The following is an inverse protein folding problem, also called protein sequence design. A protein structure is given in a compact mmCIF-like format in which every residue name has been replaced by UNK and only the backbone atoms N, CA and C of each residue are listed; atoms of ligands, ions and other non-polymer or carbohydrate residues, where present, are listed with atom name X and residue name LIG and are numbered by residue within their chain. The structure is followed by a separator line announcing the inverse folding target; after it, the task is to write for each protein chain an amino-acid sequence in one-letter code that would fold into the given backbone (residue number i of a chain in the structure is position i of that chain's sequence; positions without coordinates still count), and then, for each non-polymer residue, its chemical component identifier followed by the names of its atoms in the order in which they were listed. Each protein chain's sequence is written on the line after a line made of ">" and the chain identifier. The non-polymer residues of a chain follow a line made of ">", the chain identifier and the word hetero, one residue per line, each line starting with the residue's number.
data_IF_278559801503
#
_entry.id   IF_278559801503
#
_cell.length_a   1.000
_cell.length_b   1.000
_cell.length_c   1.000
_cell.angle_alpha   90.00
_cell.angle_beta   90.00
_cell.angle_gamma   90.00
#
_symmetry.space_group_name_H-M   'P 1'
#
loop_
_entity.id
_entity.type
_entity.pdbx_description
1 polymer ?
#
# COMPACT_ATOMS: atom_id res chain seq x y z
N UNK A 1 3.64 -32.37 -24.31
CA UNK A 1 4.85 -32.64 -23.18
C UNK A 1 5.16 -31.37 -22.55
N UNK A 2 4.74 -31.23 -21.40
CA UNK A 2 5.22 -32.39 -20.54
C UNK A 2 4.21 -32.85 -19.46
N UNK A 3 3.82 -34.02 -18.59
CA UNK A 3 3.34 -34.44 -17.60
C UNK A 3 4.16 -34.95 -16.80
N UNK A 4 3.86 -34.96 -15.34
CA UNK A 4 4.04 -35.74 -14.57
C UNK A 4 4.23 -34.99 -13.17
N UNK A 5 4.29 -35.21 -11.81
CA UNK A 5 3.25 -36.01 -11.15
C UNK A 5 3.16 -35.02 -10.08
N UNK A 6 1.86 -35.16 -9.06
CA UNK A 6 1.96 -34.70 -7.83
C UNK A 6 1.87 -36.09 -7.05
N UNK A 7 2.80 -36.37 -6.92
CA UNK A 7 3.04 -37.61 -5.62
C UNK A 7 2.90 -37.30 -3.53
N UNK A 8 1.51 -37.13 -3.60
CA UNK A 8 1.57 -37.26 -1.88
C UNK A 8 2.84 -38.41 -1.72
N UNK A 9 3.28 -38.03 -0.28
CA UNK A 9 4.19 -39.08 0.86
C UNK A 9 3.16 -38.47 1.81
N UNK A 10 2.60 -39.67 2.47
CA UNK A 10 1.92 -39.31 3.92
C UNK A 10 3.34 -40.33 4.62
N UNK A 11 3.61 -39.62 6.04
CA UNK A 11 3.68 -40.57 7.06
C UNK A 11 4.27 -42.07 7.30
N UNK A 12 5.79 -41.85 7.89
CA UNK A 12 5.60 -42.34 9.08
C UNK A 12 7.05 -42.82 9.47
N UNK A 13 7.88 -42.80 10.75
CA UNK A 13 8.57 -44.14 10.93
C UNK A 13 9.71 -44.09 10.59
N UNK A 14 11.12 -44.06 10.90
CA UNK A 14 11.50 -44.66 11.58
C UNK A 14 13.42 -43.86 12.06
N UNK A 15 13.06 -43.42 13.48
CA UNK A 15 14.52 -42.87 13.83
C UNK A 15 15.30 -44.04 14.78
N UNK A 16 15.44 -44.84 13.45
CA UNK A 16 16.69 -45.65 13.98
C UNK A 16 17.61 -46.14 12.90
N UNK A 17 17.74 -45.16 11.80
CA UNK A 17 19.10 -45.48 10.78
C UNK A 17 20.15 -44.02 10.94
N UNK A 18 20.00 -43.32 11.92
CA UNK A 18 20.80 -42.27 11.99
C UNK A 18 22.41 -42.11 12.79
N UNK A 19 22.36 -43.22 13.33
CA UNK A 19 23.39 -43.80 14.69
C UNK A 19 24.07 -44.34 14.58
N UNK A 20 25.16 -44.45 13.08
CA UNK A 20 26.38 -45.46 13.06
C UNK A 20 27.30 -44.64 11.49
N UNK A 21 27.63 -43.73 11.90
CA UNK A 21 28.55 -42.55 11.43
C UNK A 21 29.28 -41.90 11.69
N UNK A 22 29.11 -42.18 13.22
CA UNK A 22 29.93 -41.46 14.70
C UNK A 22 31.44 -42.49 15.05
N UNK A 23 32.59 -42.50 13.58
CA UNK A 23 33.70 -43.18 14.43
C UNK A 23 34.34 -42.80 12.96
N UNK A 24 35.24 -41.88 12.76
CA UNK A 24 36.25 -41.60 12.20
C UNK A 24 36.64 -40.20 12.32
N UNK A 25 37.72 -39.84 13.20
CA UNK A 25 38.36 -38.63 13.22
C UNK A 25 39.40 -38.85 12.78
N UNK A 26 39.53 -37.92 11.63
CA UNK A 26 40.92 -37.21 10.98
C UNK A 26 40.79 -36.06 11.00
N UNK A 27 41.82 -35.18 11.39
CA UNK A 27 41.57 -33.81 11.48
C UNK A 27 42.14 -33.41 9.65
N UNK A 28 41.54 -32.26 9.99
CA UNK A 28 42.18 -31.28 8.23
C UNK A 28 41.21 -29.77 8.33
N UNK A 29 41.94 -28.81 8.66
CA UNK A 29 41.26 -27.16 8.72
C UNK A 29 40.71 -27.44 7.69
N UNK A 30 39.31 -26.87 8.23
CA UNK A 30 38.10 -26.41 6.89
C UNK A 30 37.56 -25.32 7.74
N UNK A 31 37.46 -23.80 7.64
CA UNK A 31 36.52 -23.20 7.81
C UNK A 31 35.19 -23.32 7.96
N UNK A 32 34.42 -23.29 8.32
CA UNK A 32 32.99 -23.00 8.22
C UNK A 32 32.82 -22.07 7.55
N UNK A 33 32.81 -22.35 6.27
CA UNK A 33 31.67 -21.95 5.30
C UNK A 33 29.91 -21.53 5.97
N UNK A 34 30.11 -20.47 6.77
CA UNK A 34 28.96 -20.02 7.06
C UNK A 34 28.30 -19.56 5.57
N UNK A 35 27.42 -20.55 4.69
CA UNK A 35 26.70 -19.89 3.50
C UNK A 35 25.49 -19.15 4.04
N UNK A 36 25.79 -17.93 3.98
CA UNK A 36 24.92 -16.42 4.07
C UNK A 36 24.02 -17.04 2.61
N UNK A 37 23.12 -18.06 2.72
CA UNK A 37 22.02 -18.10 1.92
C UNK A 37 21.46 -16.74 1.76
N UNK A 38 22.01 -15.49 0.85
CA UNK A 38 21.14 -14.61 1.30
C UNK A 38 19.95 -14.67 0.81
N UNK A 39 18.89 -14.37 1.64
CA UNK A 39 17.32 -13.95 1.43
C UNK A 39 16.51 -13.76 0.74
N UNK A 40 17.03 -14.40 -0.52
CA UNK A 40 16.30 -13.61 -2.09
C UNK A 40 14.83 -14.71 -1.77
N UNK A 41 14.03 -14.09 -0.93
CA UNK A 41 12.27 -14.32 -1.65
C UNK A 41 12.28 -14.34 -2.44
N UNK A 42 11.52 -15.18 -3.53
CA UNK A 42 11.27 -15.04 -4.90
C UNK A 42 9.92 -13.43 -4.72
N UNK A 43 10.36 -13.01 -6.20
CA UNK A 43 9.77 -11.66 -6.07
C UNK A 43 8.74 -11.94 -6.88
N UNK A 44 7.39 -11.87 -7.03
CA UNK A 44 5.98 -11.89 -7.96
C UNK A 44 6.03 -10.63 -8.66
N UNK A 45 5.68 -10.55 -9.83
CA UNK A 45 5.86 -9.50 -10.99
C UNK A 45 4.95 -9.40 -11.59
N UNK A 46 4.15 -8.53 -11.60
CA UNK A 46 2.70 -7.99 -12.50
C UNK A 46 2.96 -6.92 -13.67
N UNK A 47 2.11 -6.62 -14.91
CA UNK A 47 2.48 -6.05 -15.53
C UNK A 47 1.07 -5.40 -16.33
N UNK A 48 1.12 -3.91 -17.13
CA UNK A 48 0.16 -3.64 -17.97
C UNK A 48 -1.21 -3.46 -16.69
N UNK A 49 -2.43 -4.07 -17.05
CA UNK A 49 -3.32 -3.41 -17.20
C UNK A 49 -3.96 -3.98 -15.78
N UNK A 50 -3.46 -5.38 -15.48
CA UNK A 50 -3.77 -6.26 -14.13
C UNK A 50 -3.32 -5.20 -13.22
N UNK A 51 -1.92 -4.99 -13.13
CA UNK A 51 -1.29 -4.21 -12.12
C UNK A 51 -2.26 -3.32 -11.51
N UNK A 52 -2.33 -2.07 -12.73
CA UNK A 52 -2.96 -1.27 -12.61
C UNK A 52 -3.93 -1.23 -12.03
N UNK A 53 -5.38 -2.16 -12.41
CA UNK A 53 -6.35 -2.38 -11.72
C UNK A 53 -6.59 -3.04 -10.42
N UNK A 54 -5.20 -3.81 -9.79
CA UNK A 54 -5.35 -4.29 -8.61
C UNK A 54 -5.03 -3.04 -7.70
N UNK A 55 -3.87 -2.26 -8.34
CA UNK A 55 -3.55 -1.06 -7.34
C UNK A 55 -4.92 -0.10 -7.13
N UNK A 56 -5.33 0.04 -8.10
CA UNK A 56 -6.61 0.85 -8.42
C UNK A 56 -7.81 0.67 -7.20
N UNK A 57 -8.18 -0.91 -7.25
CA UNK A 57 -8.99 -1.35 -6.01
C UNK A 57 -8.25 -1.41 -4.34
N UNK A 58 -7.14 -1.35 -4.53
CA UNK A 58 -6.66 -0.98 -3.21
C UNK A 58 -6.50 0.64 -3.20
N UNK A 59 -6.72 1.19 -4.00
CA UNK A 59 -6.65 3.09 -3.40
C UNK A 59 -8.29 3.31 -3.37
N UNK A 60 -8.85 2.45 -3.79
CA UNK A 60 -10.74 2.68 -4.08
C UNK A 60 -11.23 2.41 -2.20
N UNK A 61 -10.44 0.97 -2.29
CA UNK A 61 -10.72 0.49 -0.61
C UNK A 61 -10.46 1.53 0.69
N UNK A 62 -9.39 1.95 0.36
CA UNK A 62 -9.24 2.69 1.42
C UNK A 62 -9.70 4.31 1.74
N UNK A 63 -9.45 4.79 -0.17
CA UNK A 63 -10.60 5.97 0.06
C UNK A 63 -11.86 5.73 0.35
N UNK A 64 -12.81 4.75 0.22
CA UNK A 64 -13.94 4.48 0.34
C UNK A 64 -14.04 4.57 1.71
N UNK A 65 -13.13 3.79 3.10
CA UNK A 65 -12.93 4.11 4.69
C UNK A 65 -12.78 5.36 5.15
N UNK A 66 -12.22 5.63 4.25
CA UNK A 66 -11.45 7.75 4.62
C UNK A 66 -12.33 8.36 4.22
N UNK A 67 -13.42 8.15 3.27
CA UNK A 67 -14.22 9.19 3.01
C UNK A 67 -15.74 9.49 3.73
N UNK A 68 -16.11 8.76 4.24
CA UNK A 68 -17.14 8.54 5.71
C UNK A 68 -16.84 9.32 6.40
N UNK A 69 -15.60 9.52 6.87
CA UNK A 69 -14.91 10.72 8.20
C UNK A 69 -15.28 12.46 7.51
N UNK A 70 -15.88 12.47 6.13
CA UNK A 70 -15.51 13.92 6.28
C UNK A 70 -16.58 14.77 6.23
N UNK A 71 -16.49 15.99 6.79
CA UNK A 71 -17.34 17.19 6.75
C UNK A 71 -18.10 16.88 8.28
N UNK A 72 -18.71 17.90 8.83
CA UNK A 72 -19.43 18.08 9.89
C UNK A 72 -20.25 16.40 10.19
N UNK A 73 -21.02 15.95 8.78
CA UNK A 73 -21.94 14.93 9.40
C UNK A 73 -21.46 13.87 8.95
N UNK A 74 -20.02 14.28 9.52
CA UNK A 74 -19.00 12.53 8.70
C UNK A 74 -19.62 11.48 10.20
N UNK A 75 -19.36 10.13 9.31
CA UNK A 75 -19.66 9.02 10.39
C UNK A 75 -18.50 8.38 11.20
N UNK A 76 -18.66 7.49 11.80
CA UNK A 76 -17.94 6.86 12.40
C UNK A 76 -17.12 5.81 11.89
N UNK A 77 -16.16 5.77 12.03
CA UNK A 77 -15.26 4.37 11.30
C UNK A 77 -14.85 3.50 12.75
N UNK A 78 -14.53 2.47 12.56
CA UNK A 78 -14.19 1.49 14.53
C UNK A 78 -13.72 0.63 13.36
N UNK A 79 -12.51 0.93 14.57
CA UNK A 79 -11.33 0.17 14.10
C UNK A 79 -11.41 -1.15 15.00
N UNK A 80 -10.70 -2.55 14.48
CA UNK A 80 -10.32 -3.55 15.78
C UNK A 80 -8.78 -2.96 15.91
N UNK A 81 -8.52 -3.83 17.62
CA UNK A 81 -7.24 -3.75 18.03
C UNK A 81 -6.70 -5.17 18.75
N UNK A 82 -5.78 -5.25 18.87
CA UNK A 82 -5.73 -6.90 18.85
C UNK A 82 -5.73 -7.11 20.51
N UNK A 83 -5.43 -6.38 21.35
CA UNK A 83 -5.40 -6.12 22.90
C UNK A 83 -6.41 -5.11 23.41
N UNK A 84 -6.86 -4.65 23.00
CA UNK A 84 -7.80 -3.60 23.80
C UNK A 84 -9.23 -3.07 23.21
N UNK A 85 -9.91 -2.54 23.63
CA UNK A 85 -11.11 -1.86 23.09
C UNK A 85 -11.45 -1.47 21.71
N UNK A 86 -11.95 -1.97 20.56
CA UNK A 86 -12.07 -0.90 19.12
C UNK A 86 -12.07 0.38 19.06
N UNK A 87 -11.51 1.13 18.41
CA UNK A 87 -11.40 2.69 18.82
C UNK A 87 -12.28 3.14 17.70
N UNK A 88 -13.23 3.66 17.67
CA UNK A 88 -13.91 4.77 16.95
C UNK A 88 -13.49 6.10 17.09
N UNK A 89 -13.46 6.24 15.80
CA UNK A 89 -12.50 7.42 14.99
C UNK A 89 -13.20 8.34 13.71
N UNK A 90 -13.25 9.17 14.04
CA UNK A 90 -13.56 10.26 12.55
C UNK A 90 -11.97 11.08 12.18
N UNK A 91 -11.37 10.72 12.35
CA UNK A 91 -10.19 10.75 12.03
C UNK A 91 -9.57 10.23 10.98
N UNK A 92 -9.75 10.63 9.49
CA UNK A 92 -9.13 9.98 8.23
C UNK A 92 -7.61 9.54 8.20
N UNK A 93 -7.05 9.99 9.01
CA UNK A 93 -5.52 9.94 9.23
C UNK A 93 -5.25 8.69 9.57
N UNK A 94 -5.73 8.32 11.36
CA UNK A 94 -5.87 7.39 11.99
C UNK A 94 -6.33 6.10 11.07
N UNK A 95 -8.03 6.10 10.11
CA UNK A 95 -8.36 5.37 9.63
C UNK A 95 -7.46 4.91 8.49
N UNK A 96 -7.12 5.76 7.62
CA UNK A 96 -5.97 5.54 6.65
C UNK A 96 -4.54 4.53 7.08
N UNK A 97 -4.37 4.76 8.38
CA UNK A 97 -3.23 3.76 8.97
C UNK A 97 -3.07 2.73 9.18
N UNK A 98 -4.63 2.32 9.23
CA UNK A 98 -4.79 1.23 10.11
C UNK A 98 -5.38 -0.20 8.91
N UNK A 99 -5.23 0.48 7.79
CA UNK A 99 -5.66 -0.72 6.80
C UNK A 99 -4.88 -1.26 5.81
N UNK A 100 -4.24 -2.21 6.12
CA UNK A 100 -3.53 -3.30 4.99
C UNK A 100 -4.66 -4.52 4.40
N UNK A 101 -3.70 -4.48 3.49
CA UNK A 101 -4.28 -5.24 2.60
C UNK A 101 -3.07 -6.91 2.23
N UNK A 102 -3.72 -7.89 2.61
CA UNK A 102 -3.04 -8.97 2.35
C UNK A 102 -2.07 -9.08 1.13
N UNK A 103 -2.98 -8.72 -0.43
CA UNK A 103 -2.88 -8.72 -1.42
C UNK A 103 -1.72 -7.25 -1.89
N UNK A 104 -0.46 -7.92 -1.87
CA UNK A 104 0.45 -7.18 -1.84
C UNK A 104 0.18 -6.14 -3.23
N UNK A 105 -0.06 -6.50 -4.55
CA UNK A 105 -0.54 -5.36 -5.36
C UNK A 105 -1.68 -4.40 -4.69
N UNK A 106 -2.33 -4.65 -4.67
CA UNK A 106 -3.46 -4.10 -3.68
C UNK A 106 -2.81 -2.67 -2.47
N UNK A 107 -2.03 -3.42 -1.70
CA UNK A 107 -1.22 -2.86 -0.75
C UNK A 107 -0.16 -1.74 -1.13
N UNK A 108 0.20 -2.21 -2.07
CA UNK A 108 1.26 -1.01 -2.64
C UNK A 108 0.39 0.19 -2.91
N UNK A 109 -1.20 -0.44 -3.53
CA UNK A 109 -1.76 1.44 -3.63
C UNK A 109 -2.31 1.88 -3.22
N UNK A 110 -2.64 1.07 -1.76
CA UNK A 110 -3.08 1.52 -0.64
C UNK A 110 -1.82 2.58 0.15
N UNK A 111 -0.55 2.38 0.32
CA UNK A 111 0.18 2.27 0.93
C UNK A 111 0.73 3.85 0.43
N UNK A 112 0.53 4.05 -1.28
CA UNK A 112 1.02 5.18 -1.76
C UNK A 112 -0.22 6.64 -1.27
N UNK A 113 -1.35 6.12 -1.35
CA UNK A 113 -2.16 6.68 -0.81
C UNK A 113 -2.07 7.44 0.69
N UNK A 114 -2.03 6.38 1.97
CA UNK A 114 -1.35 6.50 2.64
C UNK A 114 0.12 7.61 3.13
N UNK A 115 0.66 7.66 2.04
CA UNK A 115 1.91 8.54 1.77
C UNK A 115 1.56 10.31 1.21
N UNK A 116 0.54 10.00 0.22
CA UNK A 116 0.05 11.52 0.32
C UNK A 116 -1.29 12.07 1.49
N UNK A 117 -1.79 11.21 2.65
CA UNK A 117 -2.43 11.70 3.35
C UNK A 117 -1.25 12.22 4.43
N UNK A 118 -0.32 11.47 5.12
CA UNK A 118 0.66 11.48 5.90
C UNK A 118 1.51 13.12 5.31
N UNK A 119 1.96 12.88 3.94
CA UNK A 119 2.67 14.37 3.37
C UNK A 119 1.62 15.61 3.64
N UNK A 120 0.57 15.04 3.38
CA UNK A 120 -1.05 16.60 3.60
C UNK A 120 -0.69 16.82 5.00
N UNK A 121 -0.51 15.93 6.11
CA UNK A 121 -0.97 16.33 7.37
C UNK A 121 0.23 17.04 8.24
N UNK A 122 1.43 16.51 7.73
CA UNK A 122 2.86 16.97 7.80
C UNK A 122 2.92 18.26 7.37
N UNK A 123 2.61 19.11 6.19
CA UNK A 123 2.54 20.03 5.75
C UNK A 123 1.58 21.36 5.66
N UNK A 124 0.10 20.89 6.27
CA UNK A 124 -0.86 21.26 6.39
C UNK A 124 -1.62 20.93 7.82
N UNK A 125 -1.66 20.01 8.65
CA UNK A 125 -2.12 20.02 9.52
C UNK A 125 -3.55 18.96 9.80
N UNK A 126 -4.29 19.56 8.22
CA UNK A 126 -5.54 19.53 8.02
C UNK A 126 -5.64 18.88 6.65
N UNK A 127 -6.72 18.65 6.09
CA UNK A 127 -6.97 18.39 4.69
C UNK A 127 -6.75 16.95 3.85
N UNK A 128 -6.39 16.01 5.02
CA UNK A 128 -5.90 13.94 4.59
C UNK A 128 -6.92 13.45 3.91
N UNK A 129 -8.18 13.57 4.31
CA UNK A 129 -9.67 13.28 3.95
C UNK A 129 -9.46 13.69 2.45
N UNK A 130 -9.53 14.93 2.58
CA UNK A 130 -9.98 15.59 0.93
C UNK A 130 -8.75 15.47 0.25
N UNK A 131 -7.49 15.26 0.52
CA UNK A 131 -6.55 14.38 -0.59
C UNK A 131 -6.76 13.11 -1.13
N UNK A 132 -7.31 12.60 -0.12
CA UNK A 132 -7.31 11.03 0.14
C UNK A 132 -8.63 10.66 -1.35
N UNK A 133 -9.53 11.43 -1.08
CA UNK A 133 -10.28 11.64 -2.15
C UNK A 133 -10.28 12.24 -3.42
N UNK A 134 -9.48 13.02 -3.64
CA UNK A 134 -8.89 14.06 -4.65
C UNK A 134 -7.81 12.80 -5.67
N UNK A 135 -7.10 12.37 -4.77
CA UNK A 135 -6.21 11.18 -5.11
C UNK A 135 -7.20 10.44 -5.42
N UNK A 136 -7.90 9.63 -5.24
CA UNK A 136 -8.82 8.61 -5.56
C UNK A 136 -9.27 9.07 -7.09
N UNK A 137 -10.32 10.09 -7.30
CA UNK A 137 -10.53 10.87 -7.90
C UNK A 137 -9.68 10.38 -9.23
N UNK A 138 -8.41 11.18 -8.87
CA UNK A 138 -7.52 11.91 -10.31
C UNK A 138 -7.00 10.43 -10.68
N UNK A 139 -6.69 9.52 -9.78
CA UNK A 139 -5.87 8.19 -10.22
C UNK A 139 -7.49 7.20 -11.00
N UNK A 140 -8.81 7.10 -10.76
CA UNK A 140 -9.36 6.55 -11.36
C UNK A 140 -9.77 7.14 -12.69
N UNK A 141 -9.64 8.23 -13.21
CA UNK A 141 -10.16 8.66 -14.50
C UNK A 141 -8.88 8.90 -15.07
N UNK A 142 -7.72 9.11 -14.25
CA UNK A 142 -6.31 8.36 -15.33
C UNK A 142 -5.76 7.26 -15.66
N UNK A 143 -6.76 6.40 -15.35
CA UNK A 143 -6.26 5.12 -14.95
C UNK A 143 -7.41 4.19 -16.51
N UNK A 144 -8.63 5.24 -16.92
CA UNK A 144 -9.64 5.46 -17.73
C UNK A 144 -9.14 5.60 -19.16
N UNK A 145 -8.30 7.23 -18.92
CA UNK A 145 -7.72 7.34 -20.14
C UNK A 145 -6.12 6.81 -20.65
N UNK A 146 -5.13 6.64 -19.54
CA UNK A 146 -4.56 5.74 -20.34
C UNK A 146 -5.17 3.91 -20.51
N UNK A 147 -6.07 3.07 -19.86
CA UNK A 147 -6.32 2.25 -20.79
C UNK A 147 -7.04 2.62 -22.35
N UNK A 148 -7.69 3.60 -22.52
CA UNK A 148 -7.87 4.15 -23.93
C UNK A 148 -6.69 5.05 -24.81
N UNK A 149 -5.25 4.07 -24.01
CA UNK A 149 -4.54 5.00 -25.01
C UNK A 149 -3.83 5.92 -24.56
N UNK A 150 -3.91 6.64 -24.55
CA UNK A 150 -3.73 8.38 -23.34
C UNK A 150 -1.87 7.98 -23.64
N UNK A 151 -0.72 8.68 -23.86
CA UNK A 151 0.84 8.90 -23.61
C UNK A 151 0.29 9.77 -21.78
N UNK A 152 0.61 8.31 -20.87
CA UNK A 152 0.98 8.98 -19.39
C UNK A 152 1.50 10.00 -19.04
N UNK A 153 2.88 10.39 -19.76
CA UNK A 153 3.64 11.69 -19.93
C UNK A 153 2.44 12.56 -19.92
N UNK A 154 1.88 13.12 -21.25
CA UNK A 154 1.41 14.21 -21.15
C UNK A 154 0.19 14.72 -20.66
N UNK A 155 -0.49 13.42 -20.03
CA UNK A 155 -1.41 13.00 -18.66
C UNK A 155 -1.09 14.01 -17.65
N UNK A 156 0.24 13.36 -17.07
CA UNK A 156 0.68 13.94 -16.09
C UNK A 156 1.15 15.86 -16.18
N UNK A 157 1.48 15.95 -17.36
CA UNK A 157 1.95 17.25 -17.83
C UNK A 157 0.62 18.28 -17.49
N UNK A 158 -0.64 17.89 -18.38
CA UNK A 158 -1.69 18.37 -18.29
C UNK A 158 -2.26 19.11 -16.85
N UNK A 159 -2.26 17.60 -15.87
CA UNK A 159 -2.83 17.03 -14.42
C UNK A 159 -1.75 18.61 -14.12
N UNK A 160 -0.64 18.76 -14.12
CA UNK A 160 0.46 19.59 -13.57
C UNK A 160 -0.04 21.12 -13.85
N UNK A 161 -0.29 21.69 -15.04
CA UNK A 161 -0.61 22.59 -15.52
C UNK A 161 -2.10 22.99 -14.79
N UNK A 162 -2.96 22.05 -14.53
CA UNK A 162 -4.19 22.54 -14.11
C UNK A 162 -4.23 22.51 -12.83
N UNK A 163 -3.38 21.97 -11.77
CA UNK A 163 -3.11 21.99 -10.50
C UNK A 163 -2.35 23.51 -10.37
N UNK A 164 -1.30 24.07 -11.53
CA UNK A 164 -0.74 25.66 -11.26
C UNK A 164 -2.39 26.22 -11.42
N UNK A 165 -2.88 26.47 -12.83
CA UNK A 165 -4.19 27.08 -12.40
C UNK A 165 -4.93 27.16 -11.14
N UNK A 166 -5.52 26.32 -10.70
CA UNK A 166 -6.04 26.15 -9.76
C UNK A 166 -5.68 27.10 -8.63
N UNK A 167 -4.20 26.81 -8.45
CA UNK A 167 -3.36 26.66 -7.73
C UNK A 167 -3.36 28.75 -7.18
N UNK A 168 -3.51 28.88 -8.60
CA UNK A 168 -3.16 29.97 -8.60
C UNK A 168 -4.41 31.31 -8.30
N UNK A 169 -5.70 30.98 -8.58
CA UNK A 169 -7.43 31.17 -8.61
C UNK A 169 -6.97 31.11 -7.64
N UNK A 170 -7.27 30.18 -6.62
CA UNK A 170 -7.43 29.93 -5.44
C UNK A 170 -6.47 31.30 -4.25
N UNK A 171 -5.15 31.73 -4.66
CA UNK A 171 -5.04 32.41 -4.35
C UNK A 171 -5.46 33.89 -4.51
N UNK A 172 -5.87 34.02 -5.42
CA UNK A 172 -6.42 35.53 -5.66
C UNK A 172 -8.11 35.69 -5.32
N UNK A 173 -8.88 34.05 -4.73
CA UNK A 173 -9.62 34.64 -3.67
C UNK A 173 -9.52 34.41 -2.33
N UNK A 174 -8.29 34.27 -2.40
CA UNK A 174 -7.59 34.02 -0.53
C UNK A 174 -8.25 35.05 0.69
N UNK A 175 -8.86 35.96 1.20
CA UNK A 175 -8.64 36.85 1.63
C UNK A 175 -7.60 36.56 3.43
N UNK A 176 -7.19 37.60 3.37
CA UNK A 176 -6.37 37.40 4.87
C UNK A 176 -7.15 38.10 5.96
N UNK A 177 -6.87 36.74 7.25
CA UNK A 177 -7.63 37.09 8.22
C UNK A 177 -6.58 37.83 9.36
N UNK A 178 -6.78 39.30 9.76
CA UNK A 178 -6.03 39.79 10.59
C UNK A 178 -6.69 40.08 12.06
N UNK A 179 -7.65 39.25 12.02
CA UNK A 179 -8.60 39.41 13.52
C UNK A 179 -8.37 38.13 14.47
N UNK A 180 -8.11 38.23 15.41
CA UNK A 180 -8.30 36.88 16.41
C UNK A 180 -9.36 36.29 16.98
N UNK A 181 -10.53 36.95 16.80
CA UNK A 181 -11.57 36.07 16.93
C UNK A 181 -12.84 35.95 15.70
N UNK A 182 -11.99 35.97 14.62
CA UNK A 182 -12.42 34.59 13.33
C UNK A 182 -11.98 33.87 12.83
#
# INVERSE_FOLDING_TARGET
>A
MYRAAAAAISRSSSSALRRQLARGGFGGGGGEQRQWVRGYAAKEVTFGVGARAAMLRGVNDLADAVKVTMGPKGRNVVIERSNRSPKVTKDGVTVAKSIEFEDSAKNVGASLVKQVADATNKAAGDGTTCATVLTQAILTEGCKAVAAGVNVMDLRKGINKAISAVTAHLKSKAWMIDSPDE
#
